data_IF_473002700431
#
_entry.id   IF_473002700431
#
_cell.length_a   1.000
_cell.length_b   1.000
_cell.length_c   1.000
_cell.angle_alpha   90.00
_cell.angle_beta   90.00
_cell.angle_gamma   90.00
#
_symmetry.space_group_name_H-M   'P 1'
#
loop_
_entity.id
_entity.type
_entity.pdbx_description
1 polymer ?
#
# COMPACT_ATOMS: atom_id res chain seq x y z
N UNK A 1 79.02 71.99 48.90
CA UNK A 1 78.37 70.40 49.45
C UNK A 1 77.39 70.38 48.93
N UNK A 2 76.54 71.18 49.32
CA UNK A 2 74.95 70.71 48.61
C UNK A 2 74.41 71.02 47.66
N UNK A 3 75.32 71.05 46.08
CA UNK A 3 75.02 71.03 44.79
C UNK A 3 75.76 69.78 44.48
N UNK A 4 76.56 69.09 44.94
CA UNK A 4 77.10 67.98 44.75
C UNK A 4 76.12 66.53 45.43
N UNK A 5 75.66 66.83 46.34
CA UNK A 5 74.81 66.33 47.28
C UNK A 5 73.44 65.97 46.32
N UNK A 6 72.70 67.15 46.15
CA UNK A 6 71.54 67.61 44.99
C UNK A 6 72.15 66.90 43.45
N UNK A 7 73.09 66.45 43.12
CA UNK A 7 73.07 66.20 41.81
C UNK A 7 73.26 64.59 41.73
N UNK A 8 74.09 63.83 43.08
CA UNK A 8 73.93 62.74 42.98
C UNK A 8 72.22 62.08 43.82
N UNK A 9 71.41 63.14 44.77
CA UNK A 9 70.04 62.29 44.35
C UNK A 9 69.59 62.43 43.16
N UNK A 10 69.58 63.31 42.55
CA UNK A 10 68.69 63.25 41.25
C UNK A 10 69.22 62.54 40.40
N UNK A 11 70.20 61.90 40.20
CA UNK A 11 70.53 60.94 39.40
C UNK A 11 70.33 59.48 39.72
N UNK A 12 70.23 59.45 41.29
CA UNK A 12 69.69 58.47 41.89
C UNK A 12 68.27 58.15 41.55
N UNK A 13 67.35 59.05 41.45
CA UNK A 13 66.17 59.08 41.71
C UNK A 13 66.01 58.88 40.47
N UNK A 14 66.12 59.36 38.70
CA UNK A 14 66.32 59.33 37.41
C UNK A 14 66.31 57.79 37.18
N UNK A 15 67.52 56.86 37.90
CA UNK A 15 67.86 55.63 37.78
C UNK A 15 66.57 55.01 38.50
N UNK A 16 66.37 55.46 39.66
CA UNK A 16 65.12 54.64 40.52
C UNK A 16 63.64 54.41 39.46
N UNK A 17 63.80 56.26 39.11
CA UNK A 17 62.18 55.97 38.09
C UNK A 17 62.59 55.05 36.48
N UNK A 18 63.26 55.26 35.95
CA UNK A 18 63.85 54.16 35.17
C UNK A 18 64.00 53.35 34.76
N UNK A 19 64.52 52.20 36.10
CA UNK A 19 63.80 51.20 36.73
C UNK A 19 62.95 50.37 36.77
N UNK A 20 61.95 51.63 37.78
CA UNK A 20 60.32 51.42 38.19
C UNK A 20 59.58 51.18 37.08
N UNK A 21 59.86 52.17 35.84
CA UNK A 21 58.80 52.63 34.42
C UNK A 21 59.50 51.17 33.70
N UNK A 22 60.85 50.70 33.46
CA UNK A 22 61.19 49.38 32.46
C UNK A 22 60.66 48.34 33.60
N UNK A 23 60.29 47.85 34.66
CA UNK A 23 59.65 47.09 35.27
C UNK A 23 58.24 47.00 35.03
N UNK A 24 57.85 48.10 34.83
CA UNK A 24 56.37 48.28 34.77
C UNK A 24 55.62 47.94 33.55
N UNK A 25 56.71 48.08 32.41
CA UNK A 25 56.44 47.59 31.04
C UNK A 25 56.21 46.49 30.56
N UNK A 26 57.59 45.85 31.32
CA UNK A 26 57.54 44.29 31.57
C UNK A 26 56.63 43.35 32.01
N UNK A 27 55.99 44.13 33.15
CA UNK A 27 55.20 43.57 33.85
C UNK A 27 53.21 43.84 32.63
N UNK A 28 53.49 44.59 32.16
CA UNK A 28 51.79 44.80 31.46
C UNK A 28 52.38 43.94 30.25
N UNK A 29 53.74 43.78 29.54
CA UNK A 29 53.92 42.98 28.53
C UNK A 29 53.44 41.28 28.85
N UNK A 30 54.12 41.10 30.22
CA UNK A 30 53.74 39.75 30.87
C UNK A 30 52.21 40.08 30.90
N UNK A 31 51.69 40.62 31.58
CA UNK A 31 49.59 40.16 31.80
C UNK A 31 49.32 40.34 30.23
N UNK A 32 49.85 41.37 29.26
CA UNK A 32 49.08 41.23 28.09
C UNK A 32 48.73 39.92 27.63
N UNK A 33 50.10 39.18 27.37
CA UNK A 33 50.86 38.08 27.00
C UNK A 33 49.86 36.64 27.51
N UNK A 34 49.88 36.98 28.90
CA UNK A 34 48.86 36.11 29.77
C UNK A 34 47.49 36.37 29.04
N UNK A 35 46.55 37.51 29.01
CA UNK A 35 45.34 37.70 28.51
C UNK A 35 45.28 36.82 27.32
N UNK A 36 45.97 37.03 26.25
CA UNK A 36 46.04 36.30 25.07
C UNK A 36 45.93 35.07 25.48
N UNK A 37 47.03 34.74 26.29
CA UNK A 37 46.78 33.46 26.23
C UNK A 37 45.56 32.49 26.95
N UNK A 38 45.03 33.35 28.08
CA UNK A 38 43.79 32.98 28.52
C UNK A 38 43.01 32.99 27.09
N UNK A 39 42.17 34.12 26.55
CA UNK A 39 41.71 33.92 25.62
C UNK A 39 42.07 33.08 24.60
N UNK A 40 42.86 32.96 23.78
CA UNK A 40 42.63 31.84 23.25
C UNK A 40 42.71 30.11 23.77
N UNK A 41 43.00 30.33 24.86
CA UNK A 41 42.66 28.98 25.90
C UNK A 41 41.09 28.79 25.98
N UNK A 42 40.35 29.43 26.54
CA UNK A 42 38.85 30.56 26.26
C UNK A 42 38.20 29.90 24.74
N UNK A 43 38.89 30.15 24.11
CA UNK A 43 38.41 29.70 22.87
C UNK A 43 38.37 28.50 22.13
N UNK A 44 39.55 27.91 22.53
CA UNK A 44 39.55 26.39 22.47
C UNK A 44 38.89 25.77 23.09
N UNK A 45 38.31 26.18 24.31
CA UNK A 45 37.77 25.44 24.72
C UNK A 45 35.80 25.50 24.77
N UNK A 46 35.48 26.64 24.15
CA UNK A 46 34.58 27.03 23.63
C UNK A 46 34.69 25.92 22.43
N UNK A 47 35.69 25.79 21.30
CA UNK A 47 35.12 24.97 19.88
C UNK A 47 35.32 23.68 20.89
N UNK A 48 36.11 23.23 21.77
CA UNK A 48 36.07 21.45 22.30
C UNK A 48 34.94 21.44 22.89
N UNK A 49 33.81 22.25 23.59
CA UNK A 49 32.75 21.66 24.00
C UNK A 49 31.86 21.97 23.06
N UNK A 50 31.60 22.93 21.82
CA UNK A 50 30.57 22.87 20.94
C UNK A 50 30.87 21.60 20.22
N UNK A 51 32.26 20.91 19.60
CA UNK A 51 32.42 19.46 19.19
C UNK A 51 32.00 18.36 19.78
N UNK A 52 32.05 18.60 21.05
CA UNK A 52 31.48 17.33 21.89
C UNK A 52 30.09 17.46 21.80
N UNK A 53 29.38 18.80 21.82
CA UNK A 53 27.51 18.68 21.97
C UNK A 53 27.24 17.91 20.10
N UNK A 54 27.95 18.40 19.36
CA UNK A 54 27.63 18.22 17.97
C UNK A 54 27.84 16.25 17.75
N UNK A 55 29.25 15.80 18.45
CA UNK A 55 29.42 14.57 18.79
C UNK A 55 28.26 13.80 19.40
N UNK A 56 27.60 13.97 20.65
CA UNK A 56 27.05 13.07 21.20
C UNK A 56 25.29 13.19 20.56
N UNK A 57 25.15 14.63 19.92
CA UNK A 57 23.35 14.64 18.84
C UNK A 57 23.85 13.79 17.76
N UNK A 58 25.22 13.46 17.12
CA UNK A 58 25.26 12.29 16.14
C UNK A 58 25.21 11.48 16.82
N UNK A 59 25.99 10.71 17.83
CA UNK A 59 25.78 9.52 18.97
C UNK A 59 24.42 9.05 18.85
N UNK A 60 23.79 10.40 19.46
CA UNK A 60 22.16 10.32 19.79
C UNK A 60 21.15 9.80 18.67
N UNK A 61 21.17 10.33 17.63
CA UNK A 61 20.99 9.79 16.02
C UNK A 61 21.06 8.58 15.66
N UNK A 62 22.59 8.51 15.73
CA UNK A 62 22.74 7.13 15.59
C UNK A 62 22.55 6.00 16.04
N UNK A 63 22.34 5.83 17.35
CA UNK A 63 21.47 5.13 18.20
C UNK A 63 20.05 4.37 17.89
N UNK A 64 19.16 6.56 17.94
CA UNK A 64 17.90 6.21 17.62
C UNK A 64 17.59 4.99 16.41
N UNK A 65 18.68 5.53 15.43
CA UNK A 65 18.03 5.30 13.51
C UNK A 65 18.53 3.63 13.83
N UNK A 66 19.66 3.08 15.12
CA UNK A 66 19.76 1.38 14.99
C UNK A 66 18.75 1.38 15.96
N UNK A 67 17.96 1.83 16.64
CA UNK A 67 16.61 1.04 17.41
C UNK A 67 15.59 0.87 16.73
N UNK A 68 15.83 1.79 15.66
CA UNK A 68 14.12 1.98 15.07
C UNK A 68 14.49 0.90 13.69
N UNK A 69 15.62 0.63 13.37
CA UNK A 69 16.02 -0.11 12.29
C UNK A 69 15.78 -1.46 12.86
N UNK A 70 16.14 -1.75 14.24
CA UNK A 70 15.98 -2.69 14.93
C UNK A 70 14.48 -3.37 15.42
N UNK A 71 13.81 -2.41 15.39
CA UNK A 71 12.31 -2.30 15.79
C UNK A 71 11.57 -3.23 14.50
N UNK A 72 11.76 -2.68 13.34
CA UNK A 72 11.77 -2.82 11.97
C UNK A 72 11.70 -4.49 11.49
N UNK A 73 13.05 -4.51 12.33
CA UNK A 73 13.63 -6.03 11.65
C UNK A 73 12.89 -6.93 12.19
N UNK A 74 12.72 -6.92 13.70
CA UNK A 74 11.81 -7.65 14.60
C UNK A 74 10.40 -8.02 14.22
N UNK A 75 9.84 -7.25 13.20
CA UNK A 75 8.45 -7.57 13.07
C UNK A 75 8.25 -8.38 11.25
N UNK A 76 9.44 -7.96 10.69
CA UNK A 76 9.59 -8.78 9.41
C UNK A 76 8.97 -10.24 9.84
N UNK A 77 9.26 -11.00 10.61
CA UNK A 77 9.19 -12.84 10.48
C UNK A 77 7.50 -13.08 10.49
N UNK A 78 7.00 -11.86 11.65
CA UNK A 78 5.34 -11.76 11.64
C UNK A 78 4.57 -11.97 10.24
N UNK A 79 5.63 -10.72 9.12
CA UNK A 79 4.67 -10.42 7.79
C UNK A 79 4.78 -11.54 7.22
N UNK A 80 6.09 -12.13 7.56
CA UNK A 80 6.43 -13.37 6.14
C UNK A 80 5.53 -14.86 6.42
N UNK A 81 4.92 -14.71 7.99
CA UNK A 81 3.93 -15.71 8.48
C UNK A 81 2.72 -15.43 7.91
N UNK A 82 1.78 -14.15 8.00
CA UNK A 82 0.65 -13.68 7.03
C UNK A 82 0.74 -13.91 5.83
N UNK A 83 2.13 -13.81 5.13
CA UNK A 83 2.17 -14.15 3.32
C UNK A 83 2.12 -15.53 3.20
N UNK A 84 2.50 -16.53 3.94
CA UNK A 84 3.07 -17.68 4.07
C UNK A 84 1.27 -18.12 4.14
N UNK A 85 0.32 -18.15 5.41
CA UNK A 85 -1.09 -18.10 5.09
C UNK A 85 -1.53 -17.60 3.85
N UNK A 86 -1.55 -16.13 3.51
CA UNK A 86 -2.21 -15.87 2.27
C UNK A 86 -1.95 -16.76 1.34
N UNK A 87 -0.62 -16.84 0.77
CA UNK A 87 0.18 -18.08 -0.31
C UNK A 87 -1.07 -19.61 0.05
N UNK A 88 -1.32 -20.20 1.13
CA UNK A 88 -1.95 -21.37 1.32
C UNK A 88 -3.65 -20.92 1.19
N UNK A 89 -4.65 -19.54 1.32
CA UNK A 89 -5.23 -19.25 0.99
C UNK A 89 -5.49 -19.19 -0.44
N UNK A 90 -4.79 -18.28 -1.31
CA UNK A 90 -4.67 -18.46 -2.40
C UNK A 90 -4.62 -19.64 -3.41
N UNK A 91 -3.69 -20.18 -2.99
CA UNK A 91 -3.88 -22.02 -3.38
C UNK A 91 -5.24 -23.13 -3.29
N UNK A 92 -5.66 -22.51 -2.28
CA UNK A 92 -6.94 -23.09 -1.63
C UNK A 92 -8.44 -22.40 -2.27
N UNK A 93 -7.55 -21.52 -2.98
CA UNK A 93 -9.12 -20.84 -3.86
C UNK A 93 -9.06 -20.68 -5.49
N UNK A 94 -7.66 -21.80 -5.96
CA UNK A 94 -7.12 -21.77 -7.62
C UNK A 94 -8.79 -22.75 -8.04
N UNK A 95 -8.89 -22.15 -9.12
CA UNK A 95 -10.49 -22.62 -10.07
C UNK A 95 -11.16 -21.73 -9.21
N UNK A 96 -11.63 -21.59 -7.81
CA UNK A 96 -12.89 -21.24 -7.20
C UNK A 96 -12.65 -19.95 -6.87
N UNK A 97 -12.18 -19.05 -6.49
CA UNK A 97 -12.27 -17.41 -6.90
C UNK A 97 -11.21 -16.68 -7.65
N UNK A 98 -11.43 -15.25 -8.17
CA UNK A 98 -10.56 -14.79 -8.57
C UNK A 98 -9.85 -13.90 -7.70
N UNK A 99 -8.76 -14.25 -7.26
CA UNK A 99 -7.52 -13.98 -6.43
C UNK A 99 -6.83 -12.70 -7.12
N UNK A 100 -6.83 -12.03 -8.14
CA UNK A 100 -6.28 -11.08 -8.80
C UNK A 100 -5.81 -9.63 -8.19
N UNK A 101 -6.99 -9.44 -7.72
CA UNK A 101 -6.97 -8.44 -6.93
C UNK A 101 -6.24 -8.77 -5.42
N UNK A 102 -6.29 -9.96 -4.83
CA UNK A 102 -5.91 -9.98 -3.51
C UNK A 102 -4.34 -10.17 -3.71
N UNK A 103 -3.82 -10.13 -4.92
CA UNK A 103 -2.58 -10.88 -5.03
C UNK A 103 -1.87 -9.48 -5.68
N UNK A 104 -2.02 -8.40 -6.47
CA UNK A 104 -1.99 -7.00 -6.42
C UNK A 104 -2.01 -6.63 -4.69
N UNK A 105 -3.11 -6.20 -4.18
CA UNK A 105 -2.80 -5.40 -3.02
C UNK A 105 -1.54 -6.44 -2.22
N UNK A 106 -1.65 -7.78 -2.25
CA UNK A 106 -0.64 -8.41 -1.27
C UNK A 106 0.92 -8.30 -1.70
N UNK A 107 1.66 -8.07 -3.17
CA UNK A 107 2.66 -7.19 -3.93
C UNK A 107 2.94 -5.62 -3.42
N UNK A 108 1.50 -4.98 -3.38
CA UNK A 108 1.51 -3.41 -2.97
C UNK A 108 2.36 -3.68 -1.36
N UNK A 109 1.53 -3.97 -0.18
CA UNK A 109 2.17 -4.15 0.83
C UNK A 109 3.40 -5.03 0.96
N UNK A 110 3.76 -6.06 0.56
CA UNK A 110 5.13 -6.39 0.46
C UNK A 110 6.34 -5.13 0.21
N UNK A 111 5.95 -4.53 -0.62
CA UNK A 111 6.91 -3.32 -1.81
C UNK A 111 7.08 -2.41 -0.35
N UNK A 112 5.76 -2.08 0.58
CA UNK A 112 6.02 -1.09 1.33
C UNK A 112 6.85 -1.95 2.71
N UNK A 113 6.69 -2.67 2.71
CA UNK A 113 7.93 -3.68 4.10
C UNK A 113 9.40 -3.64 3.63
N UNK A 114 9.03 -3.67 1.95
CA UNK A 114 10.42 -3.84 1.40
C UNK A 114 11.07 -2.26 1.60
N UNK A 115 10.39 -1.31 1.65
CA UNK A 115 11.42 0.21 1.27
C UNK A 115 11.15 0.63 2.73
N UNK A 116 10.70 -0.11 3.88
CA UNK A 116 10.31 0.46 5.09
C UNK A 116 11.85 0.36 5.76
N UNK A 117 12.50 1.10 6.68
CA UNK A 117 13.18 1.28 7.07
C UNK A 117 13.65 2.04 8.72
N UNK A 118 11.99 2.79 9.29
CA UNK A 118 12.52 3.37 10.46
C UNK A 118 11.36 3.27 11.21
N UNK A 119 10.28 3.39 10.64
CA UNK A 119 8.96 2.85 11.32
C UNK A 119 8.68 1.54 10.97
N UNK A 120 8.36 0.88 12.43
CA UNK A 120 7.47 -0.32 13.21
C UNK A 120 6.16 -0.36 12.63
N UNK A 121 5.45 0.46 12.92
CA UNK A 121 4.20 0.47 12.74
C UNK A 121 3.54 0.41 11.12
N UNK A 122 4.64 1.22 9.96
CA UNK A 122 4.28 0.85 8.98
C UNK A 122 4.11 -0.88 8.33
N UNK A 123 4.84 -1.63 9.22
CA UNK A 123 5.13 -3.34 8.86
C UNK A 123 4.07 -3.74 9.50
N UNK A 124 3.55 -3.06 11.01
CA UNK A 124 2.46 -4.16 11.56
C UNK A 124 0.89 -3.65 10.59
N UNK A 125 1.38 -2.85 10.40
CA UNK A 125 -0.06 -2.50 9.64
C UNK A 125 -0.11 -2.67 7.86
N UNK A 126 0.54 -3.47 7.15
CA UNK A 126 1.03 -3.99 6.38
C UNK A 126 0.82 -5.71 6.53
N UNK A 127 0.90 -6.02 7.83
CA UNK A 127 0.83 -7.55 8.47
C UNK A 127 -0.67 -7.93 7.98
N UNK A 128 -1.26 -6.76 9.10
CA UNK A 128 -2.71 -7.06 9.16
C UNK A 128 -3.64 -6.55 7.62
N UNK A 129 -2.79 -5.94 7.04
CA UNK A 129 -3.56 -6.03 5.74
C UNK A 129 -3.50 -6.93 5.11
N UNK A 130 -2.27 -8.24 4.25
CA UNK A 130 -1.88 -9.06 4.05
C UNK A 130 -2.78 -10.75 4.89
N UNK A 131 -3.14 -10.17 6.28
CA UNK A 131 -3.61 -10.83 7.48
C UNK A 131 -5.48 -11.51 6.59
N UNK A 132 -5.82 -9.78 7.04
CA UNK A 132 -6.96 -9.61 6.03
C UNK A 132 -7.47 -10.07 4.82
N UNK A 133 -6.68 -9.82 3.76
CA UNK A 133 -6.65 -10.61 2.79
C UNK A 133 -7.01 -12.34 2.34
N UNK A 134 -6.17 -12.67 3.31
CA UNK A 134 -5.99 -14.04 3.52
C UNK A 134 -7.21 -14.73 4.10
N UNK A 135 -8.13 -13.90 5.15
CA UNK A 135 -9.30 -13.80 5.37
C UNK A 135 -10.70 -13.49 4.77
N UNK A 136 -10.26 -12.71 3.95
CA UNK A 136 -11.19 -12.66 2.27
C UNK A 136 -11.07 -13.65 1.94
N UNK A 137 -10.12 -14.04 1.28
CA UNK A 137 -10.31 -15.03 0.70
C UNK A 137 -11.21 -16.54 0.85
N UNK A 138 -10.74 -16.42 1.98
CA UNK A 138 -11.03 -17.78 2.98
C UNK A 138 -12.91 -18.20 3.22
N UNK A 139 -13.38 -16.27 3.41
CA UNK A 139 -14.47 -15.97 3.33
C UNK A 139 -14.78 -16.63 2.06
N UNK A 140 -14.41 -16.08 0.82
CA UNK A 140 -14.88 -16.03 -0.15
C UNK A 140 -14.52 -17.49 -0.66
N UNK A 141 -13.92 -18.93 -0.95
CA UNK A 141 -13.68 -19.72 -0.38
C UNK A 141 -15.00 -20.56 -0.08
N UNK A 142 -15.34 -20.38 1.02
CA UNK A 142 -15.91 -20.85 1.99
C UNK A 142 -17.84 -20.22 1.33
N UNK A 143 -17.67 -19.41 1.03
CA UNK A 143 -19.47 -18.99 0.46
C UNK A 143 -19.06 -19.22 -1.47
N UNK A 144 -18.15 -19.25 -1.92
CA UNK A 144 -18.25 -19.99 -3.07
C UNK A 144 -18.65 -22.05 -2.75
N UNK A 145 -18.50 -22.88 -1.72
CA UNK A 145 -18.53 -24.23 -0.81
C UNK A 145 -20.21 -23.91 -0.81
N UNK A 146 -20.72 -23.19 -0.27
CA UNK A 146 -21.70 -23.06 0.15
C UNK A 146 -22.58 -22.63 -1.35
N UNK A 147 -22.11 -21.71 -2.03
CA UNK A 147 -23.18 -22.35 -3.22
C UNK A 147 -23.31 -23.00 -4.38
N UNK A 148 -21.90 -23.66 -4.28
CA UNK A 148 -22.12 -25.15 -4.95
C UNK A 148 -23.28 -26.15 -3.98
N UNK A 149 -23.81 -25.60 -2.92
CA UNK A 149 -24.76 -27.08 -2.27
C UNK A 149 -25.95 -26.54 -2.21
N UNK A 150 -26.15 -25.13 -2.71
CA UNK A 150 -27.40 -24.20 -2.84
C UNK A 150 -28.07 -23.97 -4.46
N UNK A 151 -28.23 -25.63 -4.64
CA UNK A 151 -28.94 -25.60 -6.30
C UNK A 151 -30.62 -26.13 -5.81
N UNK A 152 -31.18 -25.85 -6.67
CA UNK A 152 -32.44 -26.83 -6.93
C UNK A 152 -32.07 -27.91 -6.89
N UNK A 153 -33.30 -29.01 -5.79
CA UNK A 153 -32.37 -30.39 -6.25
C UNK A 153 -32.68 -31.23 -7.53
N UNK A 154 -31.47 -31.53 -7.58
CA UNK A 154 -31.17 -32.11 -8.97
C UNK A 154 -29.63 -31.60 -9.34
N UNK A 155 -29.65 -32.17 -10.46
CA UNK A 155 -28.28 -31.99 -10.96
C UNK A 155 -28.45 -30.37 -12.38
N UNK A 156 -27.21 -29.85 -11.73
CA UNK A 156 -26.83 -28.27 -12.63
C UNK A 156 -27.25 -27.89 -14.11
N UNK A 157 -27.46 -29.50 -14.74
CA UNK A 157 -28.05 -28.72 -16.13
C UNK A 157 -29.50 -29.69 -16.26
N UNK A 158 -29.73 -29.30 -17.61
CA UNK A 158 -31.05 -30.68 -17.88
C UNK A 158 -30.82 -30.87 -19.22
N UNK A 159 -30.83 -29.97 -20.30
CA UNK A 159 -30.48 -30.35 -21.52
C UNK A 159 -28.88 -30.31 -22.30
N UNK A 160 -28.11 -29.23 -22.02
CA UNK A 160 -26.59 -29.35 -22.14
C UNK A 160 -25.82 -30.32 -21.99
N UNK A 161 -26.35 -31.63 -21.02
CA UNK A 161 -25.44 -32.70 -20.29
C UNK A 161 -24.42 -32.05 -19.35
N UNK A 162 -23.82 -33.07 -18.69
CA UNK A 162 -22.95 -32.96 -17.87
C UNK A 162 -21.45 -32.26 -18.58
N UNK A 163 -20.82 -32.25 -20.01
CA UNK A 163 -19.62 -31.80 -20.39
C UNK A 163 -20.24 -30.40 -20.95
N UNK A 164 -21.45 -30.08 -21.52
CA UNK A 164 -21.77 -29.10 -21.75
C UNK A 164 -21.96 -28.01 -20.77
N UNK A 165 -22.39 -28.02 -19.21
CA UNK A 165 -22.49 -27.93 -18.18
C UNK A 165 -21.05 -27.32 -17.71
N UNK A 166 -19.65 -28.56 -18.02
CA UNK A 166 -18.39 -28.33 -17.87
C UNK A 166 -18.11 -27.17 -18.44
N UNK A 167 -18.15 -27.08 -19.92
CA UNK A 167 -17.71 -26.08 -20.80
C UNK A 167 -18.08 -24.72 -20.03
N UNK A 168 -19.30 -24.46 -19.48
CA UNK A 168 -19.83 -22.77 -19.38
C UNK A 168 -19.43 -22.50 -17.98
N UNK A 169 -19.51 -23.80 -17.03
CA UNK A 169 -18.49 -23.55 -15.53
C UNK A 169 -16.90 -23.55 -16.11
N UNK A 170 -16.19 -24.08 -16.73
CA UNK A 170 -15.04 -23.68 -16.89
C UNK A 170 -14.85 -22.22 -17.86
N UNK A 171 -16.03 -21.23 -18.43
CA UNK A 171 -15.92 -20.54 -19.31
C UNK A 171 -16.16 -19.24 -17.79
N UNK A 172 -17.10 -19.65 -16.96
CA UNK A 172 -17.49 -18.35 -16.18
C UNK A 172 -16.02 -18.64 -14.88
N UNK A 173 -15.44 -19.83 -14.29
CA UNK A 173 -14.50 -19.91 -13.86
C UNK A 173 -13.04 -19.03 -14.61
N UNK A 174 -12.85 -19.18 -15.56
CA UNK A 174 -11.91 -18.70 -16.59
C UNK A 174 -12.07 -17.25 -16.40
N UNK A 175 -13.25 -16.50 -16.75
CA UNK A 175 -13.51 -15.18 -16.54
C UNK A 175 -13.56 -14.81 -15.03
N UNK A 176 -13.25 -15.39 -13.61
CA UNK A 176 -13.07 -15.10 -12.13
C UNK A 176 -14.48 -15.21 -11.20
N UNK A 177 -15.65 -16.36 -12.40
CA UNK A 177 -16.79 -16.11 -11.58
C UNK A 177 -17.01 -17.66 -11.00
N UNK A 178 -15.50 -18.48 -10.17
CA UNK A 178 -15.58 -19.35 -9.61
C UNK A 178 -17.22 -19.62 -8.80
N UNK A 179 -16.46 -18.54 -8.00
CA UNK A 179 -17.79 -18.24 -6.54
C UNK A 179 -18.87 -18.29 -6.88
N UNK A 180 -19.44 -18.33 -7.83
CA UNK A 180 -21.09 -18.01 -8.54
C UNK A 180 -21.31 -19.31 -8.75
N UNK A 181 -22.76 -19.40 -8.26
CA UNK A 181 -23.84 -20.85 -8.31
C UNK A 181 -24.02 -20.69 -9.75
N UNK A 182 -24.12 -21.66 -10.59
CA UNK A 182 -24.51 -21.64 -12.25
C UNK A 182 -25.28 -22.88 -12.43
N UNK A 183 -25.93 -22.68 -13.40
CA UNK A 183 -27.27 -24.13 -13.55
C UNK A 183 -27.98 -23.41 -14.73
N UNK A 184 -27.96 -24.39 -15.70
CA UNK A 184 -29.10 -24.38 -16.65
C UNK A 184 -30.66 -23.91 -16.17
N UNK A 185 -31.22 -23.32 -17.15
CA UNK A 185 -32.42 -22.53 -17.21
C UNK A 185 -32.64 -22.62 -18.43
N UNK A 186 -34.17 -22.73 -18.98
CA UNK A 186 -34.54 -22.80 -20.23
C UNK A 186 -35.50 -20.78 -19.97
N UNK A 187 -35.58 -20.88 -18.72
CA UNK A 187 -36.14 -18.87 -18.58
C UNK A 187 -35.14 -18.15 -18.01
N UNK A 188 -34.05 -17.09 -18.76
CA UNK A 188 -33.53 -16.36 -18.12
C UNK A 188 -34.14 -15.10 -18.32
N UNK A 189 -34.06 -13.89 -18.02
CA UNK A 189 -34.56 -12.33 -18.00
C UNK A 189 -35.91 -12.66 -19.00
N UNK A 190 -37.24 -13.39 -18.37
CA UNK A 190 -38.55 -13.12 -19.17
C UNK A 190 -38.88 -13.86 -20.53
N UNK A 191 -37.09 -14.78 -20.81
CA UNK A 191 -37.05 -15.84 -21.46
C UNK A 191 -36.42 -16.19 -22.57
N UNK A 192 -36.12 -14.40 -22.95
CA UNK A 192 -35.23 -14.56 -24.25
C UNK A 192 -33.57 -14.42 -24.39
N UNK A 193 -32.86 -14.02 -22.70
CA UNK A 193 -31.69 -13.65 -22.55
C UNK A 193 -30.88 -15.34 -22.55
N UNK A 194 -29.74 -15.23 -23.18
CA UNK A 194 -29.03 -16.32 -23.43
C UNK A 194 -28.50 -16.92 -22.53
N UNK A 195 -28.12 -15.62 -20.81
CA UNK A 195 -28.21 -15.95 -19.66
C UNK A 195 -28.11 -15.01 -19.16
N UNK A 196 -28.21 -14.96 -17.27
CA UNK A 196 -29.07 -14.13 -16.65
C UNK A 196 -28.25 -14.19 -15.19
N UNK A 197 -27.64 -13.45 -14.85
CA UNK A 197 -27.38 -13.41 -13.38
C UNK A 197 -28.45 -12.91 -12.27
N UNK A 198 -28.60 -13.30 -10.88
CA UNK A 198 -29.42 -13.30 -10.17
C UNK A 198 -29.17 -12.42 -9.12
N UNK A 199 -30.10 -11.72 -8.24
CA UNK A 199 -29.09 -10.66 -6.82
C UNK A 199 -29.04 -12.08 -5.60
N UNK A 200 -29.34 -13.01 -5.99
CA UNK A 200 -29.20 -13.89 -4.67
C UNK A 200 -28.06 -14.64 -4.75
N UNK A 201 -27.17 -14.47 -6.42
CA UNK A 201 -25.04 -14.76 -6.15
C UNK A 201 -25.54 -15.83 -7.55
N UNK A 202 -26.02 -16.28 -8.08
CA UNK A 202 -25.98 -17.41 -9.19
C UNK A 202 -26.26 -16.74 -10.55
N UNK A 203 -25.64 -17.48 -11.46
CA UNK A 203 -25.94 -17.29 -12.80
C UNK A 203 -26.39 -18.26 -13.41
N UNK A 204 -27.99 -18.08 -13.99
CA UNK A 204 -28.42 -19.20 -15.14
C UNK A 204 -27.89 -19.09 -16.60
N UNK A 205 -28.41 -19.79 -17.02
CA UNK A 205 -27.82 -19.94 -18.57
C UNK A 205 -28.13 -21.03 -19.41
N UNK A 206 -28.69 -20.36 -20.94
CA UNK A 206 -29.89 -21.45 -21.77
C UNK A 206 -28.84 -22.47 -22.43
N UNK A 207 -29.81 -23.92 -22.69
CA UNK A 207 -28.55 -24.35 -23.13
C UNK A 207 -27.81 -24.55 -24.49
N UNK A 208 -28.24 -23.83 -25.33
CA UNK A 208 -28.09 -23.64 -26.34
C UNK A 208 -26.45 -22.79 -26.30
N UNK A 209 -26.08 -21.88 -25.45
CA UNK A 209 -25.18 -21.01 -25.45
C UNK A 209 -23.57 -22.09 -25.86
N UNK A 210 -23.93 -23.35 -25.00
CA UNK A 210 -22.94 -24.42 -25.02
C UNK A 210 -22.11 -24.89 -26.58
N UNK A 211 -22.79 -24.23 -27.47
CA UNK A 211 -22.96 -24.41 -28.43
C UNK A 211 -21.88 -23.10 -29.33
N UNK A 212 -21.77 -21.94 -28.20
CA UNK A 212 -20.95 -20.92 -29.30
C UNK A 212 -19.61 -20.86 -29.09
N UNK A 213 -18.88 -19.95 -29.93
CA UNK A 213 -17.53 -19.92 -29.88
C UNK A 213 -17.03 -19.59 -28.44
N UNK A 214 -15.50 -19.78 -27.96
CA UNK A 214 -14.86 -19.37 -27.14
C UNK A 214 -15.08 -18.34 -26.84
N UNK A 215 -14.38 -17.03 -27.25
CA UNK A 215 -15.15 -15.83 -27.05
C UNK A 215 -16.29 -15.07 -27.00
N UNK A 216 -17.34 -15.71 -27.35
CA UNK A 216 -18.55 -15.43 -27.40
C UNK A 216 -19.51 -16.02 -25.93
N UNK A 217 -18.30 -17.07 -25.70
CA UNK A 217 -19.27 -17.64 -24.53
C UNK A 217 -18.77 -17.28 -22.95
N UNK A 218 -17.55 -17.21 -23.23
CA UNK A 218 -16.46 -16.19 -22.14
C UNK A 218 -17.04 -14.66 -22.10
N UNK A 219 -17.44 -14.08 -22.80
CA UNK A 219 -18.08 -12.55 -22.92
C UNK A 219 -19.42 -12.60 -22.46
N UNK A 220 -19.86 -13.55 -22.12
CA UNK A 220 -21.45 -13.77 -21.72
C UNK A 220 -21.13 -14.25 -20.09
N UNK A 221 -20.46 -14.91 -19.80
CA UNK A 221 -20.14 -15.27 -18.53
C UNK A 221 -19.54 -13.80 -18.18
N UNK A 222 -18.50 -13.59 -18.54
CA UNK A 222 -17.96 -11.95 -17.63
C UNK A 222 -19.12 -10.69 -17.47
N UNK A 223 -19.93 -10.63 -18.41
CA UNK A 223 -21.43 -9.77 -19.03
C UNK A 223 -22.31 -10.37 -17.42
N UNK A 224 -22.52 -11.48 -17.06
CA UNK A 224 -23.23 -11.91 -16.05
C UNK A 224 -22.63 -11.58 -14.82
N UNK A 225 -21.28 -12.47 -14.63
CA UNK A 225 -20.51 -11.88 -13.73
C UNK A 225 -20.48 -10.21 -13.46
N UNK A 226 -20.84 -9.62 -14.33
CA UNK A 226 -20.16 -8.18 -13.78
C UNK A 226 -21.88 -7.70 -13.33
N UNK A 227 -22.75 -8.22 -13.70
CA UNK A 227 -24.33 -8.12 -12.88
C UNK A 227 -24.51 -8.31 -11.55
N UNK A 228 -23.26 -9.82 -11.23
CA UNK A 228 -23.32 -9.68 -9.97
C UNK A 228 -22.60 -9.26 -9.09
N UNK A 229 -21.41 -8.77 -9.14
CA UNK A 229 -20.57 -7.03 -8.80
C UNK A 229 -21.71 -6.28 -8.62
N UNK A 230 -22.08 -5.95 -9.89
CA UNK A 230 -23.32 -5.00 -9.68
C UNK A 230 -24.17 -4.43 -8.37
N UNK A 231 -25.19 -5.71 -8.73
CA UNK A 231 -25.84 -6.19 -6.93
C UNK A 231 -25.44 -5.74 -5.97
N UNK A 232 -24.15 -6.34 -5.44
CA UNK A 232 -23.78 -5.89 -4.63
C UNK A 232 -23.24 -4.76 -3.90
N UNK A 233 -23.10 -3.31 -4.94
CA UNK A 233 -23.15 -2.26 -4.73
C UNK A 233 -24.39 -1.66 -5.54
N UNK A 234 -25.42 -2.47 -5.54
CA UNK A 234 -26.78 -1.61 -6.04
C UNK A 234 -27.22 -0.46 -5.10
N UNK A 235 -26.81 -0.11 -4.26
CA UNK A 235 -27.37 0.91 -3.36
C UNK A 235 -26.50 1.98 -4.20
N UNK A 236 -25.10 2.13 -3.68
CA UNK A 236 -24.06 2.88 -3.67
C UNK A 236 -23.95 3.59 -5.79
N UNK A 237 -24.00 2.59 -6.47
CA UNK A 237 -23.98 2.62 -7.61
C UNK A 237 -25.17 3.20 -8.47
N UNK A 238 -26.47 3.09 -8.08
CA UNK A 238 -27.89 3.93 -8.29
C UNK A 238 -27.60 5.57 -7.51
N UNK A 239 -26.89 5.59 -6.68
CA UNK A 239 -26.75 6.71 -6.13
C UNK A 239 -25.14 7.59 -7.02
N UNK A 240 -25.14 7.09 -7.51
CA UNK A 240 -23.73 7.38 -8.24
C UNK A 240 -24.24 8.50 -9.70
N UNK A 241 -23.71 9.81 -9.32
CA UNK A 241 -23.89 10.66 -10.46
C UNK A 241 -22.99 10.54 -11.58
N UNK A 242 -22.01 9.58 -11.06
CA UNK A 242 -20.97 9.35 -12.32
C UNK A 242 -21.31 8.13 -13.31
N UNK A 243 -22.38 7.34 -12.33
CA UNK A 243 -23.16 6.04 -13.49
C UNK A 243 -23.71 6.49 -14.03
N UNK A 244 -25.10 7.76 -13.75
CA UNK A 244 -25.61 8.43 -14.59
C UNK A 244 -24.84 8.81 -15.72
N UNK A 245 -23.98 9.29 -15.43
CA UNK A 245 -23.00 10.66 -16.23
C UNK A 245 -22.30 9.55 -18.10
N UNK A 246 -21.85 8.64 -17.33
CA UNK A 246 -21.00 7.62 -17.86
C UNK A 246 -21.64 6.31 -18.89
N UNK A 247 -23.01 6.32 -18.22
CA UNK A 247 -23.80 4.77 -18.75
C UNK A 247 -25.18 5.37 -18.90
N UNK A 248 -25.22 6.55 -18.51
CA UNK A 248 -27.12 6.64 -18.66
C UNK A 248 -27.39 6.06 -17.73
N UNK A 249 -27.25 5.57 -16.68
CA UNK A 249 -27.73 4.93 -15.96
C UNK A 249 -28.15 3.11 -16.04
N UNK A 250 -27.73 2.84 -17.08
CA UNK A 250 -27.67 1.87 -18.03
C UNK A 250 -26.96 0.73 -17.18
N UNK A 251 -27.45 -0.67 -16.72
CA UNK A 251 -26.56 -1.52 -16.04
C UNK A 251 -26.24 -2.85 -16.81
N UNK A 252 -26.74 -2.68 -18.28
CA UNK A 252 -26.19 -3.63 -19.27
C UNK A 252 -25.18 -3.30 -20.22
N UNK A 253 -25.00 -2.23 -20.43
CA UNK A 253 -24.58 -1.08 -20.84
C UNK A 253 -22.99 -0.88 -20.03
N UNK A 254 -23.21 -0.77 -18.78
CA UNK A 254 -22.37 -0.90 -17.57
C UNK A 254 -21.45 -2.81 -17.54
N UNK A 255 -22.08 -3.58 -17.88
CA UNK A 255 -21.98 -4.86 -17.48
C UNK A 255 -21.11 -5.48 -18.89
N UNK A 256 -21.79 -4.69 -19.95
CA UNK A 256 -20.38 -4.65 -21.52
C UNK A 256 -19.41 -4.27 -21.07
N UNK A 257 -19.17 -2.60 -20.59
CA UNK A 257 -18.14 -2.22 -19.78
C UNK A 257 -17.37 -3.17 -19.10
N UNK A 258 -17.67 -3.75 -18.20
CA UNK A 258 -17.01 -3.94 -16.96
C UNK A 258 -16.36 -5.02 -17.84
N UNK A 259 -17.18 -6.37 -19.02
CA UNK A 259 -16.57 -7.77 -19.36
C UNK A 259 -15.17 -7.30 -20.31
N UNK A 260 -15.43 -6.01 -21.29
CA UNK A 260 -14.34 -5.38 -21.86
C UNK A 260 -13.13 -5.09 -21.16
N UNK A 261 -13.16 -4.66 -19.64
CA UNK A 261 -12.23 -4.23 -18.91
C UNK A 261 -11.77 -5.66 -18.49
N UNK A 262 -11.85 -6.88 -18.39
CA UNK A 262 -11.45 -8.01 -18.41
C UNK A 262 -10.99 -8.68 -19.61
N UNK A 263 -10.97 -8.32 -20.84
CA UNK A 263 -10.42 -8.69 -21.52
C UNK A 263 -11.12 -9.84 -22.58
N UNK A 264 -12.78 -9.50 -21.89
CA UNK A 264 -13.69 -10.68 -22.48
C UNK A 264 -14.62 -9.38 -23.64
N UNK A 265 -14.42 -8.69 -24.47
CA UNK A 265 -15.06 -7.93 -25.07
C UNK A 265 -16.06 -8.69 -25.70
N UNK A 266 -17.37 -7.78 -26.28
CA UNK A 266 -18.21 -8.40 -26.84
C UNK A 266 -18.62 -7.43 -28.03
N UNK A 267 -20.07 -6.75 -28.67
CA UNK A 267 -20.28 -6.73 -29.83
C UNK A 267 -20.33 -5.18 -29.02
N UNK A 268 -20.17 -4.59 -28.40
CA UNK A 268 -20.04 -3.05 -27.04
C UNK A 268 -18.95 -2.84 -26.68
N UNK A 269 -18.82 -1.77 -27.44
CA UNK A 269 -17.24 -1.18 -27.19
C UNK A 269 -17.35 0.54 -25.91
N UNK A 270 -16.68 0.77 -25.04
CA UNK A 270 -16.75 1.66 -24.25
C UNK A 270 -15.26 2.48 -24.34
N UNK A 271 -15.44 3.83 -24.28
CA UNK A 271 -14.25 4.35 -23.59
C UNK A 271 -13.79 4.06 -22.61
N UNK A 272 -12.50 4.57 -22.55
CA UNK A 272 -11.44 4.76 -21.78
C UNK A 272 -11.41 4.94 -20.12
N UNK A 273 -12.88 6.16 -20.24
CA UNK A 273 -13.20 6.65 -18.95
C UNK A 273 -13.98 6.08 -18.40
N UNK A 274 -15.02 5.49 -19.49
CA UNK A 274 -16.11 4.15 -19.45
C UNK A 274 -15.58 3.20 -18.54
N UNK A 275 -14.00 2.34 -19.61
CA UNK A 275 -13.58 1.65 -18.78
C UNK A 275 -12.84 1.43 -17.34
N UNK A 276 -12.23 2.68 -17.13
CA UNK A 276 -11.69 3.31 -16.16
C UNK A 276 -12.53 2.55 -14.78
N UNK A 277 -13.57 3.40 -14.99
CA UNK A 277 -14.71 3.56 -13.83
C UNK A 277 -15.19 2.54 -13.43
N UNK A 278 -15.35 1.14 -14.72
CA UNK A 278 -16.00 0.20 -14.66
C UNK A 278 -15.44 -0.89 -13.89
N UNK A 279 -13.86 -0.46 -14.19
CA UNK A 279 -12.62 -1.51 -13.31
C UNK A 279 -13.10 -1.42 -11.73
N UNK A 280 -13.30 -0.31 -11.61
CA UNK A 280 -13.69 0.35 -10.08
C UNK A 280 -14.34 -0.95 -9.51
N UNK A 281 -15.69 -1.27 -9.81
CA UNK A 281 -16.27 -2.02 -9.34
C UNK A 281 -16.17 -3.47 -8.97
N UNK A 282 -15.16 -3.97 -10.01
CA UNK A 282 -14.33 -5.33 -10.08
C UNK A 282 -13.19 -5.40 -8.74
N UNK A 283 -12.72 -4.21 -7.57
CA UNK A 283 -12.08 -3.98 -7.22
C UNK A 283 -12.73 -3.66 -5.73
N UNK A 284 -13.72 -3.84 -6.24
CA UNK A 284 -14.76 -2.76 -4.29
C UNK A 284 -14.16 -1.06 -4.20
N UNK A 285 -13.69 -0.24 -5.12
CA UNK A 285 -13.78 0.95 -5.60
C UNK A 285 -14.61 1.69 -4.91
N UNK A 286 -15.99 1.15 -5.83
CA UNK A 286 -17.20 1.57 -5.77
C UNK A 286 -18.15 1.25 -4.39
N UNK A 287 -18.17 1.92 -3.49
CA UNK A 287 -19.19 1.55 -2.10
C UNK A 287 -19.86 2.30 -1.48
#
# INVERSE_FOLDING_TARGET
MIRRVLAVTVAASVLLVGGMVGRADALENERSAAIAQLEALNDRYHDATQRTDYLDAAVGRAEQDTAERAAVLALRPAFLAELQALTTALQGAEGRVDTATHRAAALSAQQTVVAEKENPDTVAAATATVHALAEKVGTEVASWQAAQSSGPGGPAWSSSGPDGYARVRAALDLVGGGGVGLYESSSCAGGNAPACANSNGYIKYRADIVNWSDGRLNWAMAHELAHIYQFRVWGALTSSGAYGALFGSDPEFLANCMAVVRGYPGSVSCDGEQQAWASGIWVGAVR
#
